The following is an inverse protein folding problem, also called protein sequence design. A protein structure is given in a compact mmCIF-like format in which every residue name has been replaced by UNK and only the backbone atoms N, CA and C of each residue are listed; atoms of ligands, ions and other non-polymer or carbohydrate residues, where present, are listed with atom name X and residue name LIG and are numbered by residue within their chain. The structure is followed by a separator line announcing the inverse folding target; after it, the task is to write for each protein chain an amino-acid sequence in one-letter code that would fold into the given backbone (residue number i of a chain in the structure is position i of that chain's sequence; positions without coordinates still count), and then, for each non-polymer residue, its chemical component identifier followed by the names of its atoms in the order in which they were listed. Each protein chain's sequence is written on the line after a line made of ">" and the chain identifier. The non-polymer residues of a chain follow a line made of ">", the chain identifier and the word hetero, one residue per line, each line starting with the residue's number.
data_IF_754635757891
#
_entry.id   IF_754635757891
#
_cell.length_a   1.000
_cell.length_b   1.000
_cell.length_c   1.000
_cell.angle_alpha   90.00
_cell.angle_beta   90.00
_cell.angle_gamma   90.00
#
_symmetry.space_group_name_H-M   'P 1'
#
loop_
_entity.id
_entity.type
_entity.pdbx_description
1 polymer ?
#
# COMPACT_ATOMS: atom_id res chain seq x y z
N UNK A 1 -51.32 9.93 -28.36
CA UNK A 1 -51.27 8.40 -27.84
C UNK A 1 -50.02 7.97 -29.02
N UNK A 2 -49.05 7.66 -28.16
CA UNK A 2 -48.33 6.29 -28.65
C UNK A 2 -47.30 6.14 -27.77
N UNK A 3 -46.71 5.41 -26.88
CA UNK A 3 -45.90 3.99 -26.68
C UNK A 3 -44.13 4.55 -26.09
N UNK A 4 -44.42 4.55 -24.78
CA UNK A 4 -43.06 4.29 -24.02
C UNK A 4 -42.44 2.87 -24.40
N UNK A 5 -41.04 3.88 -24.76
CA UNK A 5 -39.97 2.87 -25.03
C UNK A 5 -38.83 3.08 -24.17
N UNK A 6 -38.91 2.25 -22.59
CA UNK A 6 -37.81 1.99 -21.62
C UNK A 6 -36.46 1.71 -22.68
N UNK A 7 -35.83 2.24 -22.88
CA UNK A 7 -34.46 1.59 -22.61
C UNK A 7 -33.50 2.21 -21.60
N UNK A 8 -33.96 1.19 -20.86
CA UNK A 8 -32.40 0.72 -19.52
C UNK A 8 -31.33 0.38 -19.66
N UNK A 9 -30.52 1.47 -20.40
CA UNK A 9 -29.30 1.01 -20.49
C UNK A 9 -28.89 0.98 -18.91
N UNK A 10 -28.84 -0.72 -18.71
CA UNK A 10 -28.52 -0.91 -17.55
C UNK A 10 -27.21 -1.74 -17.50
N UNK A 11 -26.08 -1.32 -16.59
CA UNK A 11 -24.79 -1.86 -16.32
C UNK A 11 -23.72 -1.52 -18.19
N UNK A 12 -22.65 -1.08 -17.90
CA UNK A 12 -22.02 -1.93 -17.01
C UNK A 12 -20.36 -1.09 -16.73
N UNK A 13 -20.76 -0.26 -15.29
CA UNK A 13 -19.45 0.96 -14.94
C UNK A 13 -18.26 -0.25 -15.04
N UNK A 14 -17.67 -0.48 -15.60
CA UNK A 14 -16.02 -0.90 -14.97
C UNK A 14 -15.40 -0.38 -14.06
N UNK A 15 -15.59 -0.58 -12.75
CA UNK A 15 -14.81 -0.74 -11.72
C UNK A 15 -13.46 -1.05 -11.76
N UNK A 16 -12.70 -0.11 -12.39
CA UNK A 16 -11.12 -0.30 -12.55
C UNK A 16 -10.97 -0.33 -10.70
N UNK A 17 -10.67 -1.10 -10.03
CA UNK A 17 -10.17 -0.98 -8.65
C UNK A 17 -9.25 -1.84 -8.82
N UNK A 18 -8.42 -0.36 -9.08
CA UNK A 18 -6.84 -0.11 -8.91
C UNK A 18 -6.88 -0.72 -7.19
N UNK A 19 -6.15 -1.84 -7.33
CA UNK A 19 -5.30 -2.45 -6.46
C UNK A 19 -4.78 -1.72 -5.33
N UNK A 20 -4.40 -0.41 -4.73
CA UNK A 20 -3.31 -0.24 -3.97
C UNK A 20 -3.45 -0.69 -2.67
N UNK A 21 -2.58 -1.33 -2.67
CA UNK A 21 -2.32 -2.34 -1.93
C UNK A 21 -2.53 -1.54 -0.27
N UNK A 22 -3.40 -1.87 0.36
CA UNK A 22 -3.12 -1.84 1.86
C UNK A 22 -2.69 -2.24 2.82
N UNK A 23 -2.35 -2.32 3.77
CA UNK A 23 -1.85 -3.24 4.87
C UNK A 23 -2.92 -4.32 5.11
N UNK A 24 -2.02 -5.66 5.29
CA UNK A 24 -3.18 -6.49 5.83
C UNK A 24 -3.07 -6.75 7.52
N UNK A 25 -3.84 -7.79 8.09
CA UNK A 25 -4.07 -8.12 9.81
C UNK A 25 -2.70 -8.24 10.36
N UNK A 26 -2.18 -9.39 9.25
CA UNK A 26 -0.85 -9.69 9.74
C UNK A 26 0.18 -9.56 8.96
N UNK A 27 1.24 -9.93 9.11
CA UNK A 27 2.77 -10.21 8.56
C UNK A 27 2.09 -11.94 7.79
N UNK A 28 2.27 -11.68 5.78
CA UNK A 28 2.16 -12.49 5.19
C UNK A 28 3.70 -13.75 5.29
N UNK A 29 3.29 -14.99 4.89
CA UNK A 29 4.65 -15.98 5.11
C UNK A 29 5.67 -15.29 3.72
N UNK A 30 5.03 -14.56 2.78
CA UNK A 30 5.92 -14.05 1.58
C UNK A 30 6.15 -12.53 1.92
N UNK A 31 7.03 -12.41 1.89
CA UNK A 31 7.77 -10.78 2.50
C UNK A 31 7.40 -10.06 1.37
N UNK A 32 6.79 -8.55 1.34
CA UNK A 32 6.69 -7.86 0.66
C UNK A 32 8.85 -7.10 -0.03
N UNK A 33 8.56 -7.02 -1.01
CA UNK A 33 9.72 -6.25 -1.53
C UNK A 33 9.55 -5.16 -2.46
N UNK A 34 10.83 -3.96 -2.61
CA UNK A 34 10.84 -3.02 -3.05
C UNK A 34 10.94 -3.36 -4.84
N UNK A 35 9.99 -3.02 -5.68
CA UNK A 35 10.43 -2.97 -7.04
C UNK A 35 10.22 -2.14 -7.92
N UNK A 36 11.07 -1.83 -9.11
CA UNK A 36 10.84 -0.67 -9.83
C UNK A 36 9.48 -0.99 -10.32
N UNK A 37 8.74 0.37 -10.88
CA UNK A 37 7.60 0.43 -11.54
C UNK A 37 7.46 1.88 -12.40
N UNK A 38 8.01 1.65 -13.35
CA UNK A 38 7.85 2.77 -14.23
C UNK A 38 9.39 3.61 -13.18
N UNK A 39 9.23 4.73 -13.30
CA UNK A 39 9.88 5.53 -12.59
C UNK A 39 9.96 5.66 -10.96
N UNK A 40 9.46 5.07 -10.49
CA UNK A 40 8.90 4.82 -9.34
C UNK A 40 9.50 3.34 -8.69
N UNK A 41 9.92 3.33 -6.97
CA UNK A 41 10.32 2.24 -6.31
C UNK A 41 8.74 2.02 -5.25
N UNK A 42 8.10 1.24 -4.95
CA UNK A 42 7.18 0.78 -4.40
C UNK A 42 7.23 -0.61 -3.69
N UNK A 43 6.50 -1.04 -2.98
CA UNK A 43 5.87 -2.42 -2.66
C UNK A 43 5.24 -3.20 -3.54
N UNK A 44 5.62 -4.77 -3.63
CA UNK A 44 5.14 -5.28 -5.03
C UNK A 44 3.73 -5.67 -4.18
N UNK A 45 3.67 -5.69 -2.74
CA UNK A 45 2.46 -6.21 -2.10
C UNK A 45 2.54 -6.02 -0.79
N UNK A 46 1.77 -4.32 -1.04
CA UNK A 46 1.55 -4.03 0.02
C UNK A 46 0.38 -4.64 1.12
N UNK A 47 -0.51 -5.79 0.80
CA UNK A 47 -1.11 -6.15 1.59
C UNK A 47 -0.46 -7.69 2.61
N UNK A 48 0.95 -7.69 2.18
CA UNK A 48 1.73 -8.92 2.97
C UNK A 48 2.30 -8.24 4.71
N UNK A 49 1.96 -6.72 4.25
CA UNK A 49 1.74 -6.28 5.73
C UNK A 49 1.24 -6.22 6.51
N UNK A 50 1.62 -6.84 8.54
CA UNK A 50 0.72 -6.29 9.45
C UNK A 50 0.72 -5.19 9.58
N UNK A 51 -0.49 -5.06 10.94
CA UNK A 51 0.11 -3.46 11.52
C UNK A 51 1.41 -3.93 12.53
N UNK A 52 1.28 -1.81 12.64
CA UNK A 52 2.86 -1.49 13.40
C UNK A 52 2.82 -2.33 14.50
N UNK A 53 3.81 -2.62 14.73
CA UNK A 53 4.02 -3.11 16.26
C UNK A 53 4.17 -1.91 17.07
N UNK A 54 3.38 -1.43 18.27
CA UNK A 54 3.50 -0.41 19.25
C UNK A 54 4.84 0.06 19.45
N UNK A 55 5.95 -0.90 19.98
CA UNK A 55 7.56 -0.40 19.69
C UNK A 55 7.70 0.11 18.96
N UNK A 56 7.58 -0.22 17.49
CA UNK A 56 8.05 0.17 16.04
C UNK A 56 7.49 1.62 15.51
N UNK A 57 6.44 2.07 16.39
CA UNK A 57 5.52 3.24 15.80
C UNK A 57 6.41 4.50 15.49
N UNK A 58 7.16 4.79 16.76
CA UNK A 58 7.92 5.99 16.72
C UNK A 58 9.21 6.12 15.40
N UNK A 59 9.40 4.66 15.22
CA UNK A 59 10.55 4.53 14.11
C UNK A 59 10.28 4.32 12.53
N UNK A 60 8.73 3.91 12.27
CA UNK A 60 8.51 3.48 11.49
C UNK A 60 7.70 5.28 10.78
N UNK A 61 7.30 5.91 11.95
CA UNK A 61 6.74 7.11 11.12
C UNK A 61 7.93 8.29 11.35
N UNK A 62 8.85 7.86 12.00
CA UNK A 62 10.28 8.57 11.60
C UNK A 62 11.02 8.29 10.21
N UNK A 63 11.08 7.03 9.79
CA UNK A 63 11.13 6.47 8.50
C UNK A 63 10.14 7.32 7.11
N UNK A 64 8.73 6.58 7.59
CA UNK A 64 7.49 7.57 6.27
C UNK A 64 7.69 8.70 6.15
N UNK A 65 8.21 9.81 7.48
CA UNK A 65 8.46 11.03 7.61
C UNK A 65 9.83 11.55 6.58
N UNK A 66 10.07 10.72 5.91
CA UNK A 66 11.46 10.78 4.93
C UNK A 66 10.51 11.71 3.65
N UNK A 67 9.47 10.66 3.72
CA UNK A 67 8.14 11.14 2.02
C UNK A 67 7.16 12.14 2.13
N UNK A 68 7.65 13.00 3.32
CA UNK A 68 7.29 14.07 3.77
C UNK A 68 6.96 15.40 2.48
N UNK A 69 6.34 16.23 1.97
CA UNK A 69 6.41 17.73 1.61
C UNK A 69 5.69 18.17 2.30
N UNK A 70 5.62 19.55 1.72
CA UNK A 70 4.99 20.81 2.31
C UNK A 70 3.40 20.48 2.36
N UNK A 71 2.57 19.44 1.78
CA UNK A 71 1.71 19.47 1.63
C UNK A 71 0.98 18.20 1.44
N UNK A 72 2.16 17.17 2.12
CA UNK A 72 1.77 16.16 2.33
C UNK A 72 2.30 15.24 3.40
N UNK A 73 2.02 14.89 4.30
CA UNK A 73 2.23 13.67 5.17
C UNK A 73 2.12 12.33 4.91
N UNK A 74 3.50 11.52 5.61
CA UNK A 74 3.46 10.28 5.34
C UNK A 74 3.16 9.62 6.92
N UNK A 75 2.89 8.31 7.48
CA UNK A 75 3.01 7.59 8.70
C UNK A 75 3.08 6.19 8.11
N UNK A 76 3.59 5.44 9.55
CA UNK A 76 3.46 3.97 8.92
C UNK A 76 2.31 3.37 9.38
N UNK A 77 2.12 3.14 8.64
CA UNK A 77 0.38 2.16 9.03
C UNK A 77 0.57 0.74 8.71
N UNK A 78 1.87 0.31 8.51
CA UNK A 78 2.42 -1.10 7.94
C UNK A 78 3.48 -1.67 8.42
N UNK A 79 3.87 -3.48 8.60
CA UNK A 79 4.87 -3.99 8.96
C UNK A 79 5.07 -5.09 8.63
N UNK A 80 6.79 -5.40 8.10
CA UNK A 80 6.73 -6.34 7.61
C UNK A 80 8.30 -6.79 8.43
N UNK A 81 8.63 -7.33 9.08
CA UNK A 81 9.49 -8.07 9.61
C UNK A 81 11.13 -8.34 8.89
N UNK A 82 10.22 -9.17 7.76
CA UNK A 82 11.47 -10.11 6.83
C UNK A 82 11.25 -8.96 5.19
N UNK A 83 10.46 -8.20 5.33
CA UNK A 83 10.72 -7.21 4.43
C UNK A 83 12.14 -6.44 3.31
N UNK A 84 11.83 -6.62 1.86
CA UNK A 84 13.01 -7.00 1.47
C UNK A 84 13.21 -5.82 0.73
N UNK A 85 14.63 -5.15 0.11
CA UNK A 85 14.94 -4.12 -0.25
C UNK A 85 15.37 -4.87 -2.16
N UNK A 86 15.13 -3.72 -3.63
CA UNK A 86 15.48 -3.83 -4.41
C UNK A 86 16.46 -5.08 -5.06
N UNK A 87 17.06 -5.19 -4.36
CA UNK A 87 17.86 -6.58 -4.30
C UNK A 87 17.58 -7.98 -3.62
N UNK A 88 16.66 -8.04 -3.19
CA UNK A 88 15.62 -8.98 -2.60
C UNK A 88 16.59 -8.83 -1.02
N UNK A 89 17.16 -8.31 -0.87
CA UNK A 89 18.15 -8.32 0.41
C UNK A 89 17.09 -7.97 1.61
N UNK A 90 16.45 -8.66 3.04
CA UNK A 90 15.80 -8.31 4.08
C UNK A 90 16.76 -6.78 4.61
N UNK A 91 15.53 -5.90 5.01
CA UNK A 91 16.03 -5.16 5.59
C UNK A 91 15.92 -5.55 6.94
N UNK A 92 17.51 -4.75 7.99
CA UNK A 92 17.65 -5.60 8.89
C UNK A 92 16.84 -4.83 10.66
N UNK A 93 16.26 -4.22 10.38
CA UNK A 93 14.96 -3.68 10.88
C UNK A 93 13.22 -3.63 10.58
N UNK A 94 13.53 -4.79 9.44
CA UNK A 94 12.42 -5.17 8.77
C UNK A 94 11.74 -3.83 7.72
N UNK A 95 10.52 -3.69 7.07
CA UNK A 95 10.36 -2.59 6.27
C UNK A 95 8.54 -2.19 6.98
N UNK A 96 8.34 -0.60 5.96
CA UNK A 96 7.47 -0.16 6.60
C UNK A 96 6.66 0.24 5.63
N UNK A 97 5.46 -0.31 5.54
CA UNK A 97 3.95 0.60 4.95
C UNK A 97 3.53 1.62 5.47
N UNK A 98 4.29 2.52 4.15
CA UNK A 98 3.95 4.41 4.22
C UNK A 98 2.67 4.67 3.82
N UNK A 99 2.43 5.25 4.12
CA UNK A 99 0.38 6.19 3.86
C UNK A 99 0.39 7.02 4.18
N UNK A 100 -0.28 8.13 3.33
CA UNK A 100 -0.74 9.53 3.81
C UNK A 100 -1.10 9.61 4.77
N UNK A 101 -1.06 10.58 5.75
CA UNK A 101 -2.10 10.69 6.75
C UNK A 101 -3.20 11.26 6.66
#
# INVERSE_FOLDING_TARGET
>A
MKKMFLLAACGTAMLLVGCAGVPGDKESDVPPRIVQSGESRQWDNGSAFGPVPESLVKKGNSICASLNTKDTKYVATGYHSKARDLSGKTFPTGGFFCAKE
#
